data_IF_937080858673
#
_entry.id   IF_937080858673
#
_cell.length_a   1.000
_cell.length_b   1.000
_cell.length_c   1.000
_cell.angle_alpha   90.00
_cell.angle_beta   90.00
_cell.angle_gamma   90.00
#
_symmetry.space_group_name_H-M   'P 1'
#
loop_
_entity.id
_entity.type
_entity.pdbx_description
1 polymer ?
#
# COMPACT_ATOMS: atom_id res chain seq x y z
N UNK A 1 23.49 -27.44 -38.47
CA UNK A 1 22.95 -26.59 -39.20
C UNK A 1 23.69 -25.78 -38.85
N UNK A 2 24.88 -24.99 -39.46
CA UNK A 2 25.82 -24.86 -40.51
C UNK A 2 25.30 -23.26 -40.47
N UNK A 3 25.96 -22.51 -41.14
CA UNK A 3 27.04 -22.30 -41.25
C UNK A 3 28.40 -22.07 -40.85
N UNK A 4 29.53 -21.81 -40.05
CA UNK A 4 30.36 -22.24 -40.91
C UNK A 4 30.80 -21.43 -42.12
N UNK A 5 31.75 -20.10 -41.76
CA UNK A 5 32.54 -19.49 -42.61
C UNK A 5 34.32 -19.29 -42.53
N UNK A 6 33.93 -20.55 -43.77
CA UNK A 6 35.54 -20.61 -44.16
C UNK A 6 36.85 -19.59 -43.71
N UNK A 7 37.99 -20.27 -43.75
CA UNK A 7 39.31 -19.89 -44.29
C UNK A 7 40.43 -19.40 -43.66
N UNK A 8 41.48 -20.71 -43.90
CA UNK A 8 42.89 -21.12 -43.29
C UNK A 8 43.28 -20.06 -44.31
N UNK A 9 44.12 -19.11 -44.49
CA UNK A 9 45.71 -18.40 -44.24
C UNK A 9 46.45 -18.50 -45.68
N UNK A 10 46.90 -17.27 -46.22
CA UNK A 10 48.00 -16.84 -46.69
C UNK A 10 48.74 -15.79 -46.45
N UNK A 11 49.80 -16.48 -46.15
CA UNK A 11 50.95 -15.17 -45.25
C UNK A 11 51.08 -13.81 -46.35
N UNK A 12 51.25 -12.68 -45.95
CA UNK A 12 52.61 -11.82 -45.93
C UNK A 12 52.89 -10.93 -45.32
N UNK A 13 53.78 -11.30 -44.40
CA UNK A 13 55.10 -10.46 -43.76
C UNK A 13 54.84 -9.70 -43.40
N UNK A 14 55.82 -9.12 -42.08
CA UNK A 14 56.40 -8.29 -41.09
C UNK A 14 55.00 -7.63 -40.69
N UNK A 15 54.65 -7.45 -39.36
CA UNK A 15 55.43 -6.82 -38.20
C UNK A 15 54.81 -7.38 -36.67
N UNK A 16 55.74 -7.84 -35.97
CA UNK A 16 55.43 -7.84 -34.77
C UNK A 16 54.78 -6.93 -33.76
N UNK A 17 53.97 -6.45 -33.71
CA UNK A 17 53.48 -4.93 -32.87
C UNK A 17 53.23 -5.98 -30.98
N UNK A 18 55.06 -5.40 -30.67
CA UNK A 18 54.99 -5.64 -29.11
C UNK A 18 53.78 -4.73 -28.40
N UNK A 19 52.80 -5.92 -27.80
CA UNK A 19 51.54 -5.58 -27.08
C UNK A 19 52.29 -4.56 -25.74
N UNK A 20 52.40 -3.64 -26.10
CA UNK A 20 53.08 -3.06 -24.97
C UNK A 20 51.74 -3.07 -23.68
N UNK A 21 52.75 -3.44 -22.45
CA UNK A 21 52.06 -3.44 -21.20
C UNK A 21 50.94 -2.67 -21.05
N UNK A 22 51.36 -1.57 -21.60
CA UNK A 22 49.93 -0.17 -21.36
C UNK A 22 49.02 -0.33 -21.90
N UNK A 23 48.47 -1.41 -23.18
CA UNK A 23 47.63 -1.10 -23.46
C UNK A 23 46.57 -2.28 -22.81
N UNK A 24 47.50 -3.49 -22.45
CA UNK A 24 46.90 -4.43 -21.93
C UNK A 24 45.85 -4.18 -20.66
N UNK A 25 47.39 -3.13 -19.65
CA UNK A 25 46.78 -2.35 -18.60
C UNK A 25 45.77 -1.09 -18.60
N UNK A 26 45.53 -0.73 -19.76
CA UNK A 26 43.99 0.54 -20.11
C UNK A 26 43.16 -0.63 -20.46
N UNK A 27 42.92 -1.40 -21.29
CA UNK A 27 41.87 -2.65 -21.14
C UNK A 27 41.61 -3.06 -20.04
N UNK A 28 42.24 -3.63 -18.72
CA UNK A 28 41.58 -4.39 -17.69
C UNK A 28 41.60 -2.74 -16.91
N UNK A 29 42.25 -1.78 -17.20
CA UNK A 29 41.19 -0.93 -16.00
C UNK A 29 39.96 -0.54 -16.52
N UNK A 30 39.51 -0.09 -17.97
CA UNK A 30 38.73 0.16 -18.52
C UNK A 30 37.72 -0.66 -18.25
N UNK A 31 37.94 -2.17 -18.51
CA UNK A 31 37.20 -3.45 -17.71
C UNK A 31 36.59 -3.59 -16.76
N UNK A 32 37.67 -2.97 -15.64
CA UNK A 32 37.14 -2.70 -14.42
C UNK A 32 36.14 -1.85 -14.06
N UNK A 33 36.29 -0.69 -14.64
CA UNK A 33 35.28 0.00 -14.54
C UNK A 33 33.91 -0.06 -14.65
N UNK A 34 33.88 -0.81 -16.07
CA UNK A 34 32.83 -1.04 -16.71
C UNK A 34 32.03 -2.46 -15.59
N UNK A 35 32.87 -3.45 -15.13
CA UNK A 35 32.38 -4.48 -13.98
C UNK A 35 31.56 -3.59 -12.91
N UNK A 36 32.22 -2.27 -12.77
CA UNK A 36 31.75 -1.90 -11.43
C UNK A 36 30.74 -1.58 -11.83
N UNK A 37 30.39 -0.30 -12.40
CA UNK A 37 29.33 0.60 -13.20
C UNK A 37 28.27 -0.75 -13.06
N UNK A 38 28.43 -1.46 -14.02
CA UNK A 38 26.86 -3.15 -14.09
C UNK A 38 26.42 -3.33 -12.65
N UNK A 39 27.52 -3.76 -11.64
CA UNK A 39 27.26 -4.03 -10.28
C UNK A 39 26.69 -3.19 -9.67
N UNK A 40 26.52 -1.74 -9.83
CA UNK A 40 26.38 -0.48 -8.99
C UNK A 40 25.07 -0.61 -9.68
N UNK A 41 24.48 -0.64 -10.74
CA UNK A 41 23.02 -0.52 -11.53
C UNK A 41 22.41 -1.40 -11.09
N UNK A 42 22.80 -2.77 -11.47
CA UNK A 42 22.17 -3.85 -10.99
C UNK A 42 21.32 -3.84 -9.70
N UNK A 43 22.67 -3.68 -8.44
CA UNK A 43 22.75 -2.99 -7.35
C UNK A 43 21.47 -1.98 -7.19
N UNK A 44 21.72 -1.19 -7.81
CA UNK A 44 20.46 -0.45 -7.50
C UNK A 44 19.08 -0.70 -7.84
N UNK A 45 19.01 -1.31 -9.15
CA UNK A 45 17.72 -1.78 -9.39
C UNK A 45 17.24 -2.75 -8.39
N UNK A 46 17.61 -3.47 -7.16
CA UNK A 46 17.23 -4.56 -6.18
C UNK A 46 16.14 -3.55 -5.81
N UNK A 47 16.89 -1.68 -5.44
CA UNK A 47 15.81 -1.70 -4.41
C UNK A 47 14.75 -1.07 -4.08
N UNK A 48 14.12 -0.99 -6.30
CA UNK A 48 12.83 -0.41 -6.23
C UNK A 48 12.34 -2.06 -5.80
N UNK A 49 11.96 -2.24 -5.17
CA UNK A 49 10.77 -3.53 -4.30
C UNK A 49 9.71 -3.16 -4.42
N UNK A 50 8.81 -4.35 -5.60
CA UNK A 50 7.41 -4.33 -5.56
C UNK A 50 6.77 -3.78 -4.23
N UNK A 51 6.38 -2.76 -3.52
CA UNK A 51 5.44 -2.47 -2.22
C UNK A 51 3.87 -3.82 -2.74
N UNK A 52 3.86 -4.49 -2.08
CA UNK A 52 2.03 -5.22 -2.05
C UNK A 52 1.76 -3.79 -1.41
N UNK A 53 0.56 -3.31 -2.35
CA UNK A 53 0.04 -2.38 -1.22
C UNK A 53 -1.32 -3.45 -0.65
N UNK A 54 -1.34 -3.61 0.61
CA UNK A 54 -2.34 -3.73 1.20
C UNK A 54 -3.65 -2.92 1.29
N UNK A 55 -5.07 -3.28 1.39
CA UNK A 55 -6.15 -1.87 1.64
C UNK A 55 -5.74 -1.38 2.47
N UNK A 56 -6.03 0.11 2.21
CA UNK A 56 -5.95 1.08 3.35
C UNK A 56 -6.35 0.67 4.60
N UNK A 57 -5.72 0.66 5.77
CA UNK A 57 -6.97 0.65 7.22
C UNK A 57 -6.89 2.45 8.04
N UNK A 58 -8.07 2.73 8.07
CA UNK A 58 -8.47 4.30 8.34
C UNK A 58 -7.78 4.33 9.94
N UNK A 59 -7.15 5.26 9.81
CA UNK A 59 -6.60 5.55 11.16
C UNK A 59 -8.30 6.65 12.21
N UNK A 60 -8.28 5.82 13.36
CA UNK A 60 -9.21 6.89 14.10
C UNK A 60 -8.90 6.93 15.40
N UNK A 61 -9.47 8.25 15.57
CA UNK A 61 -8.87 8.68 17.08
C UNK A 61 -10.11 9.30 18.11
N UNK A 62 -10.39 9.33 18.67
CA UNK A 62 -10.94 10.42 19.92
C UNK A 62 -10.17 11.13 20.65
N UNK A 63 -9.89 12.55 20.91
CA UNK A 63 -9.07 13.30 21.15
C UNK A 63 -7.67 13.03 20.92
N UNK A 64 -6.69 12.43 22.17
CA UNK A 64 -5.41 11.58 21.71
C UNK A 64 -5.48 10.77 21.75
N UNK A 65 -6.50 9.63 21.74
CA UNK A 65 -6.77 8.36 22.02
C UNK A 65 -6.75 7.83 20.98
N UNK A 66 -5.92 6.56 20.23
CA UNK A 66 -6.32 5.98 19.13
C UNK A 66 -7.39 4.60 19.02
N UNK A 67 -8.52 4.75 18.42
CA UNK A 67 -9.19 3.64 18.64
C UNK A 67 -8.65 2.22 17.62
N UNK A 68 -8.78 1.15 18.20
CA UNK A 68 -8.38 0.28 17.17
C UNK A 68 -9.25 -0.10 16.41
N UNK A 69 -8.68 -0.30 15.04
CA UNK A 69 -10.02 -0.97 14.00
C UNK A 69 -9.59 -2.13 13.44
N UNK A 70 -10.49 -2.87 13.36
CA UNK A 70 -10.23 -4.08 12.34
C UNK A 70 -10.76 -4.22 11.12
N UNK A 71 -9.88 -4.31 10.20
CA UNK A 71 -10.27 -4.34 8.54
C UNK A 71 -11.71 -5.73 8.23
N UNK A 72 -12.16 -5.07 7.72
CA UNK A 72 -13.52 -5.99 7.10
C UNK A 72 -13.30 -5.91 5.14
N UNK A 73 -14.51 -6.17 4.70
CA UNK A 73 -14.63 -6.32 3.45
C UNK A 73 -13.58 -5.53 2.76
N UNK A 74 -12.84 -5.96 1.10
CA UNK A 74 -12.49 -5.13 0.83
C UNK A 74 -12.22 -5.63 -1.00
N UNK A 75 -11.97 -4.75 -1.84
CA UNK A 75 -12.19 -5.21 -3.11
C UNK A 75 -10.45 -4.23 -3.51
N UNK A 76 -9.34 -4.99 -3.71
CA UNK A 76 -7.82 -4.13 -3.91
C UNK A 76 -7.07 -4.58 -4.44
N UNK A 77 -7.40 -3.90 -6.06
CA UNK A 77 -6.52 -4.02 -6.88
C UNK A 77 -6.18 -5.56 -7.33
N UNK A 78 -4.50 -5.58 -7.27
CA UNK A 78 -4.22 -7.80 -7.50
C UNK A 78 -4.56 -8.27 -6.54
N UNK A 79 -5.20 -7.93 -5.29
CA UNK A 79 -5.00 -8.97 -3.67
C UNK A 79 -6.63 -9.25 -4.16
N UNK A 80 -7.56 -8.19 -5.26
CA UNK A 80 -8.74 -8.84 -5.17
C UNK A 80 -9.86 -9.11 -4.17
N UNK A 81 -10.82 -9.31 -3.66
CA UNK A 81 -11.73 -9.02 -3.27
C UNK A 81 -12.27 -10.28 -2.02
N UNK A 82 -12.01 -9.51 -0.97
CA UNK A 82 -12.08 -10.57 0.44
C UNK A 82 -13.58 -9.88 1.40
N UNK A 83 -14.48 -10.74 1.20
CA UNK A 83 -15.74 -10.19 2.06
C UNK A 83 -15.89 -11.06 3.59
N UNK A 84 -16.15 -10.25 4.15
CA UNK A 84 -16.06 -10.56 5.86
C UNK A 84 -17.69 -10.56 6.51
N UNK A 85 -17.91 -11.21 7.37
CA UNK A 85 -19.25 -10.78 8.31
C UNK A 85 -19.58 -9.45 8.87
N UNK A 86 -20.40 -8.67 8.64
CA UNK A 86 -21.03 -7.50 8.76
C UNK A 86 -20.96 -6.95 10.38
N UNK A 87 -20.88 -5.97 10.85
CA UNK A 87 -21.55 -5.60 11.68
C UNK A 87 -20.92 -5.57 13.18
N UNK A 88 -21.23 -5.97 13.89
CA UNK A 88 -20.99 -6.30 15.78
C UNK A 88 -20.52 -7.91 15.72
N UNK A 89 -20.88 -8.73 14.47
CA UNK A 89 -20.55 -10.16 14.47
C UNK A 89 -18.78 -9.78 14.57
N UNK A 90 -17.84 -8.93 13.90
CA UNK A 90 -16.88 -9.12 13.79
C UNK A 90 -15.84 -8.54 14.97
N UNK A 91 -16.80 -7.92 15.68
CA UNK A 91 -16.31 -7.02 16.87
C UNK A 91 -16.71 -8.06 18.19
N UNK A 92 -17.14 -9.18 18.15
CA UNK A 92 -16.81 -10.21 19.53
C UNK A 92 -15.72 -10.41 19.89
N UNK A 93 -15.75 -9.88 21.11
CA UNK A 93 -14.59 -10.32 22.19
C UNK A 93 -13.61 -8.73 22.42
N UNK A 94 -13.99 -8.16 21.26
CA UNK A 94 -13.26 -6.80 20.95
C UNK A 94 -13.65 -6.12 22.18
N UNK A 95 -12.60 -5.47 23.04
CA UNK A 95 -12.44 -4.16 24.14
C UNK A 95 -12.62 -3.19 23.53
N UNK A 96 -13.76 -2.44 23.81
CA UNK A 96 -13.89 -0.87 23.43
C UNK A 96 -13.06 -0.28 23.76
N UNK A 97 -12.82 1.07 23.18
CA UNK A 97 -12.34 1.98 23.53
C UNK A 97 -13.24 3.61 24.70
N UNK A 98 -12.87 3.31 25.66
CA UNK A 98 -13.61 4.57 26.25
C UNK A 98 -13.35 5.51 25.64
N UNK A 99 -13.94 7.03 25.36
CA UNK A 99 -14.34 8.02 25.23
C UNK A 99 -15.89 8.79 25.89
N UNK A 100 -15.58 10.30 25.52
CA UNK A 100 -16.00 11.44 26.37
C UNK A 100 -17.34 11.37 25.63
N UNK A 101 -18.76 11.49 26.35
CA UNK A 101 -19.48 12.03 25.09
C UNK A 101 -19.80 13.08 24.58
N UNK A 102 -20.12 13.25 23.28
CA UNK A 102 -20.29 14.13 22.40
C UNK A 102 -18.85 14.57 21.97
N UNK A 103 -17.91 13.43 22.51
CA UNK A 103 -16.35 14.15 21.83
C UNK A 103 -16.40 13.93 20.31
N UNK A 104 -15.09 14.34 19.73
CA UNK A 104 -15.06 14.32 18.65
C UNK A 104 -14.19 12.95 17.84
N UNK A 105 -15.26 12.45 16.91
CA UNK A 105 -13.69 11.28 16.56
C UNK A 105 -13.80 11.77 15.30
N UNK A 106 -12.58 11.76 14.98
CA UNK A 106 -11.29 11.56 13.56
C UNK A 106 -11.05 10.00 13.00
N UNK A 107 -11.87 10.69 11.90
CA UNK A 107 -11.57 9.33 10.73
C UNK A 107 -10.23 9.71 9.80
N UNK A 108 -9.18 9.34 9.06
CA UNK A 108 -8.35 10.01 8.19
C UNK A 108 -8.01 8.51 7.56
N UNK A 109 -7.03 8.18 6.44
CA UNK A 109 -6.51 7.46 5.79
C UNK A 109 -4.95 7.96 5.64
N UNK A 110 -3.97 6.97 6.27
CA UNK A 110 -3.21 7.44 5.75
C UNK A 110 -2.15 6.52 4.63
N UNK A 111 -3.23 7.62 3.44
CA UNK A 111 -2.67 6.97 2.10
C UNK A 111 -3.28 7.68 0.84
N UNK A 112 -2.22 7.85 -0.33
CA UNK A 112 -2.57 9.04 -1.51
C UNK A 112 -2.73 7.96 -2.83
N UNK A 113 -3.77 8.32 -3.46
CA UNK A 113 -4.36 9.38 -2.99
C UNK A 113 -5.46 8.96 -2.18
N UNK A 114 -5.88 10.08 -0.99
CA UNK A 114 -6.91 9.51 -0.42
C UNK A 114 -8.14 9.16 -0.97
N UNK A 115 -9.03 8.70 -0.35
CA UNK A 115 -10.57 7.66 -0.74
C UNK A 115 -11.18 8.84 -1.21
N UNK A 116 -12.32 9.27 -2.71
CA UNK A 116 -12.72 10.07 -2.80
C UNK A 116 -14.07 9.68 -2.19
N UNK A 117 -14.22 8.94 -1.39
CA UNK A 117 -15.25 8.66 -0.48
C UNK A 117 -15.41 7.83 0.67
N UNK A 118 -15.37 8.82 2.21
CA UNK A 118 -15.74 8.30 3.29
C UNK A 118 -16.77 7.96 4.00
N UNK A 119 -17.47 6.98 4.07
CA UNK A 119 -19.17 6.45 4.72
C UNK A 119 -18.52 5.77 6.50
N UNK A 120 -19.45 6.54 7.34
CA UNK A 120 -19.10 5.61 8.53
C UNK A 120 -20.98 5.64 8.92
N UNK A 121 -20.98 4.31 9.88
CA UNK A 121 -22.09 4.13 10.22
C UNK A 121 -22.38 2.88 11.39
N UNK A 122 -23.42 3.34 12.26
CA UNK A 122 -23.58 2.79 13.41
C UNK A 122 -24.26 1.78 13.55
N UNK A 123 -23.76 0.46 13.44
CA UNK A 123 -24.67 -1.17 13.55
C UNK A 123 -25.86 -0.60 15.27
N UNK A 124 -26.54 -0.95 14.90
CA UNK A 124 -27.54 -0.74 15.91
C UNK A 124 -28.74 -2.26 15.81
N UNK A 125 -29.39 -2.68 16.56
CA UNK A 125 -29.58 -4.17 16.64
C UNK A 125 -30.51 -4.46 15.61
N UNK A 126 -31.30 -3.64 14.91
CA UNK A 126 -32.07 -3.80 13.51
C UNK A 126 -31.84 -3.09 12.68
N UNK A 127 -30.91 -2.24 13.02
CA UNK A 127 -30.28 -1.11 11.28
C UNK A 127 -29.24 -0.56 11.48
N UNK A 128 -28.61 -0.18 10.69
CA UNK A 128 -27.76 0.78 10.31
C UNK A 128 -28.11 1.95 9.99
N UNK A 129 -27.16 2.49 10.86
CA UNK A 129 -28.00 4.08 11.24
C UNK A 129 -26.31 5.42 10.17
N UNK A 130 -26.85 5.87 9.58
CA UNK A 130 -25.41 6.74 9.21
C UNK A 130 -24.96 7.42 10.11
N UNK A 131 -23.80 7.97 10.70
CA UNK A 131 -22.75 8.77 11.00
C UNK A 131 -22.33 9.51 10.46
N UNK A 132 -22.70 10.69 9.65
CA UNK A 132 -22.05 11.89 8.65
C UNK A 132 -20.78 12.41 9.40
N UNK A 133 -19.86 12.16 8.36
CA UNK A 133 -18.55 13.24 9.18
C UNK A 133 -19.15 14.62 8.40
N UNK A 134 -18.23 15.71 9.07
CA UNK A 134 -18.22 16.77 8.73
C UNK A 134 -16.47 17.33 9.34
N UNK A 135 -16.10 17.34 7.73
CA UNK A 135 -14.50 17.65 8.06
C UNK A 135 -13.75 16.42 8.25
N UNK A 136 -14.15 15.30 8.15
CA UNK A 136 -13.22 14.17 8.73
C UNK A 136 -13.79 14.10 9.94
N UNK A 137 -14.57 14.20 10.98
CA UNK A 137 -14.99 14.32 12.15
C UNK A 137 -16.70 14.02 12.24
N UNK A 138 -16.70 12.91 13.51
CA UNK A 138 -18.11 12.75 13.39
C UNK A 138 -18.69 12.87 15.49
N UNK A 139 -19.69 12.87 15.56
CA UNK A 139 -19.66 13.02 17.54
C UNK A 139 -20.11 11.61 17.67
N UNK A 140 -19.50 11.87 18.73
CA UNK A 140 -19.45 10.08 20.28
C UNK A 140 -21.35 10.43 20.51
N UNK A 141 -22.05 9.40 20.33
CA UNK A 141 -23.42 9.61 21.02
C UNK A 141 -23.35 10.21 22.71
N UNK A 142 -24.03 10.92 22.76
CA UNK A 142 -24.33 11.27 24.11
C UNK A 142 -24.57 10.26 25.00
N UNK A 143 -25.80 9.45 24.95
CA UNK A 143 -26.03 8.61 26.02
C UNK A 143 -24.89 7.32 26.12
N UNK A 144 -24.83 6.92 27.64
CA UNK A 144 -23.58 5.92 28.09
C UNK A 144 -24.52 4.59 27.30
N UNK A 145 -22.75 4.05 26.54
CA UNK A 145 -23.38 2.74 26.43
C UNK A 145 -22.05 2.15 25.60
N UNK A 146 -22.04 0.90 24.66
CA UNK A 146 -21.27 0.42 23.88
C UNK A 146 -21.92 0.45 22.47
N UNK A 147 -20.89 1.07 21.61
CA UNK A 147 -20.94 1.52 20.34
C UNK A 147 -20.68 1.17 19.38
N UNK A 148 -21.25 0.19 18.44
CA UNK A 148 -20.62 -0.40 17.32
C UNK A 148 -20.22 0.59 16.01
N UNK A 149 -19.24 0.29 15.17
CA UNK A 149 -19.29 1.25 13.84
C UNK A 149 -18.73 0.30 12.88
N UNK A 150 -18.94 0.57 11.59
CA UNK A 150 -18.68 0.75 10.35
C UNK A 150 -18.14 1.74 9.62
N UNK A 151 -16.72 1.63 8.99
CA UNK A 151 -16.77 2.40 7.64
C UNK A 151 -16.34 1.90 6.71
N UNK A 152 -16.60 2.96 5.70
CA UNK A 152 -16.32 2.27 4.31
C UNK A 152 -15.11 3.10 3.50
N UNK A 153 -14.13 3.10 3.02
CA UNK A 153 -13.45 4.40 2.21
C UNK A 153 -13.14 3.76 0.36
N UNK A 154 -13.74 4.27 -0.03
CA UNK A 154 -14.17 4.36 -1.97
C UNK A 154 -13.03 5.16 -2.52
N UNK A 155 -12.02 4.51 -3.31
CA UNK A 155 -11.17 4.93 -4.41
C UNK A 155 -11.74 4.87 -5.92
N UNK A 156 -12.20 6.36 -6.59
CA UNK A 156 -12.80 5.94 -7.69
C UNK A 156 -11.59 6.68 -8.87
N UNK A 157 -12.31 6.66 -9.73
CA UNK A 157 -11.75 7.71 -11.15
C UNK A 157 -11.88 9.03 -11.02
N UNK A 158 -11.23 9.95 -11.58
CA UNK A 158 -11.90 11.70 -11.48
C UNK A 158 -13.41 11.58 -11.97
N UNK A 159 -13.55 10.76 -13.31
CA UNK A 159 -14.88 10.87 -13.57
C UNK A 159 -15.98 10.02 -12.47
N UNK A 160 -15.37 9.82 -11.61
CA UNK A 160 -16.05 8.65 -10.76
C UNK A 160 -16.96 7.66 -11.28
N UNK A 161 -16.51 7.07 -12.38
CA UNK A 161 -17.53 6.03 -13.18
C UNK A 161 -16.56 5.07 -13.04
N UNK A 162 -15.33 4.66 -12.69
CA UNK A 162 -14.73 3.57 -12.13
C UNK A 162 -13.92 3.50 -10.82
N UNK A 163 -14.45 2.63 -9.89
CA UNK A 163 -13.75 2.04 -9.11
C UNK A 163 -12.32 1.81 -9.27
N UNK A 164 -11.26 2.52 -7.96
CA UNK A 164 -10.22 1.80 -8.22
C UNK A 164 -10.04 0.82 -7.33
N UNK A 165 -10.56 0.93 -6.01
CA UNK A 165 -10.49 -0.17 -5.14
C UNK A 165 -11.59 0.32 -3.70
N UNK A 166 -11.65 -0.30 -2.96
CA UNK A 166 -12.74 -0.01 -1.35
C UNK A 166 -12.15 -1.11 -0.34
N UNK A 167 -12.27 -0.24 0.90
CA UNK A 167 -11.66 -0.86 2.09
C UNK A 167 -13.20 -0.98 2.96
N UNK A 168 -13.17 -1.50 4.20
CA UNK A 168 -14.30 -1.32 5.02
C UNK A 168 -13.54 -1.66 6.08
N UNK A 169 -14.17 -1.24 7.32
CA UNK A 169 -13.49 -1.42 8.57
C UNK A 169 -14.43 -1.51 9.77
N UNK A 170 -13.91 -1.90 10.95
CA UNK A 170 -14.99 -1.90 12.45
C UNK A 170 -14.14 -1.65 12.93
N UNK A 171 -15.09 -1.10 13.96
CA UNK A 171 -14.62 -0.76 16.09
C UNK A 171 -15.72 -0.57 16.79
N UNK A 172 -15.14 -0.36 17.86
CA UNK A 172 -16.38 -0.45 19.15
C UNK A 172 -15.82 0.76 20.08
N UNK A 173 -16.67 1.85 20.58
CA UNK A 173 -16.33 2.51 21.55
C UNK A 173 -17.24 2.57 22.85
N UNK A 174 -17.11 2.76 23.74
CA UNK A 174 -17.90 2.87 25.04
C UNK A 174 -17.82 4.25 25.47
N UNK A 175 -18.78 4.45 25.23
CA UNK A 175 -19.35 6.42 25.86
C UNK A 175 -19.42 6.17 27.81
N UNK A 176 -18.71 6.90 28.38
CA UNK A 176 -18.80 6.70 29.83
C UNK A 176 -19.31 8.05 30.71
#
# INVERSE_FOLDING_TARGET
MALFIEIVACFVYETIPIYSTSTLMEVNMVRKQILAVIVFITSLSILVGCSEKTPPIPKITSDKNQIPVTQSSYCWGKLGCADYARGKTMLKGKTPTVVVPESNIEVSFDYKPAPTQIAVQQFQDEKTVDAPLVDGYFKAPKEKGVYYYGLSGDWTTDDGKYSKGSTSSVFVIEVQ
#
